data_IF_008205742308
#
_entry.id   IF_008205742308
#
_cell.length_a   1.000
_cell.length_b   1.000
_cell.length_c   1.000
_cell.angle_alpha   90.00
_cell.angle_beta   90.00
_cell.angle_gamma   90.00
#
_symmetry.space_group_name_H-M   'P 1'
#
loop_
_entity.id
_entity.type
_entity.pdbx_description
1 polymer ?
#
# COMPACT_ATOMS: atom_id res chain seq x y z
N UNK A 1 -90.47 -10.99 -59.99
CA UNK A 1 -89.14 -10.23 -59.20
C UNK A 1 -89.14 -11.01 -57.71
N UNK A 2 -88.64 -11.35 -57.13
CA UNK A 2 -88.51 -11.92 -55.57
C UNK A 2 -87.49 -11.21 -55.16
N UNK A 3 -87.71 -10.55 -53.98
CA UNK A 3 -86.55 -10.18 -52.96
C UNK A 3 -87.27 -9.27 -52.01
N UNK A 4 -86.70 -9.91 -50.40
CA UNK A 4 -86.01 -10.97 -49.77
C UNK A 4 -86.50 -10.58 -48.06
N UNK A 5 -87.00 -11.42 -47.39
CA UNK A 5 -87.01 -11.33 -46.07
C UNK A 5 -85.25 -11.33 -45.34
N UNK A 6 -85.54 -10.15 -44.49
CA UNK A 6 -84.17 -9.74 -44.02
C UNK A 6 -84.54 -10.84 -42.24
N UNK A 7 -83.72 -11.72 -42.00
CA UNK A 7 -83.78 -12.11 -40.50
C UNK A 7 -83.14 -11.84 -39.23
N UNK A 8 -83.74 -11.19 -38.60
CA UNK A 8 -83.02 -10.31 -37.43
C UNK A 8 -82.61 -11.82 -36.53
N UNK A 9 -80.84 -11.35 -36.59
CA UNK A 9 -79.66 -12.42 -35.80
C UNK A 9 -79.87 -12.01 -34.29
N UNK A 10 -79.27 -12.62 -33.74
CA UNK A 10 -79.41 -13.25 -32.24
C UNK A 10 -77.58 -12.50 -31.52
N UNK A 11 -77.86 -11.94 -30.27
CA UNK A 11 -76.71 -12.56 -29.37
C UNK A 11 -76.53 -11.79 -28.55
N UNK A 12 -76.61 -11.78 -26.96
CA UNK A 12 -76.47 -11.33 -25.71
C UNK A 12 -75.02 -11.37 -25.60
N UNK A 13 -74.15 -10.87 -25.05
CA UNK A 13 -72.66 -11.16 -24.67
C UNK A 13 -72.14 -9.68 -23.52
N UNK A 14 -72.00 -11.18 -22.20
CA UNK A 14 -72.02 -10.53 -20.69
C UNK A 14 -70.44 -9.81 -20.84
N UNK A 15 -70.62 -8.91 -19.98
CA UNK A 15 -69.72 -8.35 -18.90
C UNK A 15 -68.93 -9.09 -17.95
N UNK A 16 -67.66 -9.29 -18.21
CA UNK A 16 -67.24 -10.47 -16.57
C UNK A 16 -66.11 -8.79 -16.60
N UNK A 17 -66.35 -8.95 -15.37
CA UNK A 17 -65.13 -8.14 -13.99
C UNK A 17 -63.77 -8.80 -13.85
N UNK A 18 -62.62 -8.05 -15.24
CA UNK A 18 -61.01 -8.91 -14.14
C UNK A 18 -60.56 -7.76 -14.27
N UNK A 19 -60.87 -7.04 -12.97
CA UNK A 19 -60.01 -5.74 -12.14
C UNK A 19 -59.22 -6.38 -11.49
N UNK A 20 -58.91 -7.29 -10.41
CA UNK A 20 -58.06 -7.58 -9.57
C UNK A 20 -56.65 -8.59 -9.36
N UNK A 21 -56.18 -9.60 -10.00
CA UNK A 21 -54.92 -10.25 -9.74
C UNK A 21 -54.00 -8.99 -10.67
N UNK A 22 -53.48 -7.69 -10.84
CA UNK A 22 -52.11 -7.05 -10.98
C UNK A 22 -51.18 -6.78 -10.24
N UNK A 23 -51.42 -6.64 -8.71
CA UNK A 23 -50.99 -5.96 -7.93
C UNK A 23 -49.91 -7.11 -6.57
N UNK A 24 -49.17 -8.22 -7.29
CA UNK A 24 -48.45 -8.76 -6.52
C UNK A 24 -47.37 -9.05 -6.89
N UNK A 25 -46.45 -8.68 -7.77
CA UNK A 25 -45.38 -9.22 -8.42
C UNK A 25 -44.38 -8.10 -8.74
N UNK A 26 -44.21 -6.78 -8.02
CA UNK A 26 -42.91 -5.83 -8.45
C UNK A 26 -42.09 -5.79 -7.23
N UNK A 27 -42.24 -6.56 -6.69
CA UNK A 27 -41.32 -6.58 -5.06
C UNK A 27 -40.05 -7.14 -4.82
N UNK A 28 -39.60 -7.69 -5.47
CA UNK A 28 -38.63 -9.13 -5.06
C UNK A 28 -37.04 -9.16 -6.10
N UNK A 29 -36.64 -8.39 -6.85
CA UNK A 29 -35.48 -8.02 -6.78
C UNK A 29 -34.87 -7.25 -7.11
N UNK A 30 -33.96 -7.18 -5.91
CA UNK A 30 -32.93 -5.82 -5.31
C UNK A 30 -31.87 -6.19 -4.64
N UNK A 31 -31.60 -7.22 -4.44
CA UNK A 31 -30.74 -8.01 -3.58
C UNK A 31 -29.36 -8.32 -4.41
N UNK A 32 -29.50 -7.98 -5.92
CA UNK A 32 -27.64 -8.39 -6.07
C UNK A 32 -27.10 -7.51 -5.57
N UNK A 33 -26.53 -8.02 -4.52
CA UNK A 33 -25.12 -7.42 -2.79
C UNK A 33 -24.22 -7.96 -4.23
N UNK A 34 -23.47 -6.14 -4.15
CA UNK A 34 -22.26 -6.17 -5.04
C UNK A 34 -21.08 -6.80 -3.85
N UNK A 35 -20.75 -8.33 -4.20
CA UNK A 35 -20.03 -8.79 -3.41
C UNK A 35 -18.47 -8.97 -4.27
N UNK A 36 -17.77 -7.14 -3.70
CA UNK A 36 -16.76 -7.25 -4.07
C UNK A 36 -15.46 -7.86 -3.82
N UNK A 37 -13.96 -8.28 -4.33
CA UNK A 37 -13.30 -8.95 -4.48
C UNK A 37 -12.69 -9.14 -2.62
N UNK A 38 -12.55 -10.16 -1.95
CA UNK A 38 -11.94 -9.56 -0.37
C UNK A 38 -10.60 -9.09 -0.65
N UNK A 39 -10.82 -8.10 0.17
CA UNK A 39 -9.75 -6.76 0.63
C UNK A 39 -8.35 -7.80 0.78
N UNK A 40 -7.47 -7.45 0.16
CA UNK A 40 -6.26 -8.43 0.62
C UNK A 40 -5.87 -7.83 2.28
N UNK A 41 -5.39 -8.67 2.68
CA UNK A 41 -4.94 -8.39 4.40
C UNK A 41 -3.97 -7.57 4.42
N UNK A 42 -3.99 -6.28 5.35
CA UNK A 42 -2.84 -5.62 5.59
C UNK A 42 -0.97 -6.05 5.70
N UNK A 43 -0.68 -5.55 5.17
CA UNK A 43 1.14 -5.19 4.93
C UNK A 43 1.10 -4.98 6.26
N UNK A 44 1.99 -5.73 7.74
CA UNK A 44 2.56 -4.42 8.47
C UNK A 44 3.88 -5.12 8.49
N UNK A 45 4.46 -4.40 9.05
CA UNK A 45 6.32 -4.18 9.75
C UNK A 45 6.37 -4.19 11.30
N UNK A 46 7.01 -4.99 11.99
CA UNK A 46 6.93 -4.64 13.26
C UNK A 46 8.70 -5.43 13.52
N UNK A 47 9.41 -4.23 14.68
CA UNK A 47 11.10 -4.69 14.85
C UNK A 47 11.73 -3.40 15.75
N UNK A 48 13.04 -3.63 14.76
CA UNK A 48 13.72 -2.48 15.39
C UNK A 48 14.16 -1.38 14.40
N UNK A 49 14.93 -0.37 14.92
CA UNK A 49 16.08 0.69 14.11
C UNK A 49 16.92 0.94 15.44
N UNK A 50 18.05 0.35 14.78
CA UNK A 50 19.30 0.53 15.84
C UNK A 50 20.84 0.85 15.35
N UNK A 51 21.19 1.48 15.88
CA UNK A 51 22.38 1.97 16.21
C UNK A 51 23.81 1.30 16.66
N UNK A 52 24.71 0.79 16.62
CA UNK A 52 25.66 0.61 17.21
C UNK A 52 26.55 1.62 17.91
N UNK A 53 26.76 1.40 19.33
CA UNK A 53 27.46 2.55 19.85
C UNK A 53 28.74 3.36 19.41
N UNK A 54 29.15 2.52 18.44
CA UNK A 54 30.22 3.15 17.42
C UNK A 54 29.81 3.65 16.20
N UNK A 55 29.07 4.25 16.22
CA UNK A 55 27.65 4.95 14.66
C UNK A 55 28.41 6.08 14.09
N UNK A 56 28.72 5.95 13.14
CA UNK A 56 28.93 7.12 12.10
C UNK A 56 30.23 7.88 13.04
N UNK A 57 31.41 7.41 13.22
CA UNK A 57 32.73 7.94 13.70
C UNK A 57 33.14 9.32 12.80
N UNK A 58 33.85 10.44 13.84
CA UNK A 58 33.84 11.47 13.32
C UNK A 58 35.80 11.28 12.80
N UNK A 59 36.20 12.02 12.32
CA UNK A 59 37.51 12.33 11.84
C UNK A 59 38.77 11.47 12.78
N UNK A 60 39.04 11.98 14.22
CA UNK A 60 39.30 11.63 15.38
C UNK A 60 38.33 10.08 15.64
N UNK A 61 37.85 9.53 15.74
CA UNK A 61 37.10 8.18 15.56
C UNK A 61 35.98 7.80 16.75
N UNK A 62 35.65 9.50 17.03
CA UNK A 62 34.48 9.84 18.30
C UNK A 62 33.27 9.36 17.40
N UNK A 63 32.10 8.63 18.38
CA UNK A 63 31.00 8.38 17.30
C UNK A 63 29.67 9.69 17.55
N UNK A 64 29.00 9.82 16.27
CA UNK A 64 27.67 10.79 15.84
C UNK A 64 26.97 10.57 16.06
N UNK A 65 25.30 11.18 15.74
CA UNK A 65 24.61 11.10 15.48
C UNK A 65 24.12 10.59 13.81
N UNK A 66 23.63 9.61 13.52
CA UNK A 66 23.29 9.24 12.07
C UNK A 66 21.87 9.51 11.65
N UNK A 67 21.98 10.31 10.59
CA UNK A 67 20.08 10.55 9.62
C UNK A 67 20.06 9.28 8.75
N UNK A 68 18.93 8.74 9.60
CA UNK A 68 18.39 7.95 8.54
C UNK A 68 16.87 8.41 8.07
N UNK A 69 16.97 7.66 6.84
CA UNK A 69 15.79 8.16 5.93
C UNK A 69 14.95 6.58 5.93
N UNK A 70 14.24 6.11 6.01
CA UNK A 70 13.12 5.05 5.95
C UNK A 70 12.20 5.22 4.63
N UNK A 71 12.39 4.33 3.38
CA UNK A 71 11.37 4.83 2.09
C UNK A 71 10.23 3.66 1.67
N UNK A 72 9.31 3.65 2.09
CA UNK A 72 8.37 3.31 1.30
C UNK A 72 8.56 3.02 -0.59
N UNK A 73 8.42 1.78 -0.85
CA UNK A 73 8.84 2.15 -2.31
C UNK A 73 7.90 1.34 -3.40
N UNK A 74 7.31 1.62 -4.41
CA UNK A 74 6.46 0.93 -5.33
C UNK A 74 7.74 0.02 -5.78
N UNK A 75 9.16 0.40 -6.88
CA UNK A 75 9.74 -0.27 -7.14
C UNK A 75 11.53 -0.01 -6.49
N UNK A 76 12.35 -0.53 -6.43
CA UNK A 76 13.93 -0.57 -6.02
C UNK A 76 14.74 0.45 -6.43
N UNK A 77 14.46 0.49 -8.26
CA UNK A 77 15.40 0.29 -9.30
C UNK A 77 15.91 1.79 -9.30
N UNK A 78 15.15 2.94 -9.24
CA UNK A 78 15.47 4.07 -9.23
C UNK A 78 16.61 4.38 -7.54
N UNK A 79 15.85 4.07 -6.48
CA UNK A 79 16.94 4.31 -5.06
C UNK A 79 18.38 3.63 -5.14
N UNK A 80 18.21 2.12 -6.22
CA UNK A 80 19.38 1.15 -5.62
C UNK A 80 20.69 2.15 -7.03
N UNK A 81 20.14 2.75 -8.01
CA UNK A 81 21.12 3.52 -9.07
C UNK A 81 21.23 4.73 -8.55
N UNK A 82 20.69 5.48 -8.02
CA UNK A 82 20.96 6.91 -7.38
C UNK A 82 21.79 7.01 -6.99
N UNK A 83 23.01 8.09 -7.56
CA UNK A 83 23.98 8.71 -6.48
C UNK A 83 23.69 9.07 -4.98
N UNK A 84 24.15 9.37 -3.98
CA UNK A 84 24.04 9.68 -2.40
C UNK A 84 23.52 11.25 -2.47
N UNK A 85 24.09 12.63 -3.61
CA UNK A 85 23.71 13.28 -3.47
C UNK A 85 22.64 13.57 -3.61
N UNK A 86 21.88 13.10 -4.98
CA UNK A 86 20.42 12.81 -5.49
C UNK A 86 19.57 12.79 -4.46
N UNK A 87 20.01 11.47 -4.01
CA UNK A 87 19.06 11.18 -2.51
C UNK A 87 19.41 11.78 -1.57
N UNK A 88 20.34 12.58 -1.53
CA UNK A 88 20.18 13.76 -0.25
C UNK A 88 19.49 14.62 -0.43
N UNK A 89 20.09 15.47 -1.37
CA UNK A 89 19.35 16.89 -1.54
C UNK A 89 18.16 16.90 -1.99
N UNK A 90 17.54 15.77 -3.10
CA UNK A 90 16.53 15.56 -3.56
C UNK A 90 15.83 14.25 -4.25
N UNK A 91 15.77 13.91 -2.69
CA UNK A 91 14.98 12.11 -3.18
C UNK A 91 13.56 12.60 -3.60
N UNK A 92 12.56 13.34 -3.57
CA UNK A 92 11.18 13.51 -3.76
C UNK A 92 11.65 13.63 -5.74
N UNK A 93 12.30 14.50 -5.85
CA UNK A 93 12.34 14.28 -7.56
C UNK A 93 12.89 13.29 -8.14
N UNK A 94 14.24 12.54 -7.36
CA UNK A 94 14.54 11.51 -8.04
C UNK A 94 13.80 10.63 -8.06
N UNK A 95 13.32 10.50 -6.84
CA UNK A 95 12.67 8.28 -6.66
C UNK A 95 10.65 8.68 -7.02
N UNK A 96 10.43 10.10 -7.57
CA UNK A 96 9.46 10.37 -8.46
C UNK A 96 8.17 9.48 -7.84
N UNK A 97 7.27 9.11 -8.84
CA UNK A 97 6.28 8.41 -8.76
C UNK A 97 6.66 6.71 -8.12
N UNK A 98 7.88 6.42 -7.87
CA UNK A 98 8.28 5.43 -6.89
C UNK A 98 8.49 5.39 -5.30
N UNK A 99 8.11 6.82 -4.84
CA UNK A 99 8.11 7.16 -3.57
C UNK A 99 6.74 6.74 -3.14
N UNK A 100 6.66 6.23 -2.48
CA UNK A 100 5.11 6.04 -1.44
C UNK A 100 4.86 6.77 -0.04
N UNK A 101 6.10 6.70 0.95
CA UNK A 101 6.12 7.66 1.50
C UNK A 101 8.18 7.10 2.03
N UNK A 102 7.90 8.23 3.20
CA UNK A 102 9.52 8.66 4.04
C UNK A 102 9.16 9.01 5.37
N UNK A 103 9.60 8.41 6.03
CA UNK A 103 10.04 8.94 7.70
C UNK A 103 11.45 9.05 7.32
N UNK A 104 12.16 10.47 8.69
CA UNK A 104 13.23 10.55 8.66
C UNK A 104 13.63 10.39 10.48
N UNK A 105 14.81 9.52 10.86
CA UNK A 105 14.94 9.43 11.93
C UNK A 105 16.45 9.81 12.24
N UNK A 106 16.48 10.25 13.26
CA UNK A 106 18.03 10.54 13.89
C UNK A 106 18.11 9.93 14.91
N UNK A 107 19.37 8.95 15.02
CA UNK A 107 19.72 7.99 15.41
C UNK A 107 21.07 8.39 16.59
N UNK A 108 20.75 8.41 17.67
CA UNK A 108 21.85 8.57 18.94
C UNK A 108 23.37 7.82 18.88
N UNK A 109 24.56 7.57 19.19
CA UNK A 109 25.17 6.21 18.96
C UNK A 109 24.66 5.36 20.36
N UNK A 110 23.76 4.30 20.36
CA UNK A 110 23.74 2.90 20.90
C UNK A 110 22.10 3.50 20.84
N UNK A 111 21.82 3.74 20.04
CA UNK A 111 19.95 4.31 19.91
C UNK A 111 19.33 3.13 19.71
N UNK A 112 18.16 2.60 20.30
CA UNK A 112 17.50 1.60 19.69
C UNK A 112 16.58 2.07 19.83
N UNK A 113 15.05 2.14 18.50
CA UNK A 113 13.90 2.33 19.01
C UNK A 113 13.01 1.25 17.94
N UNK A 114 11.52 1.11 18.51
CA UNK A 114 10.45 -0.03 17.59
C UNK A 114 10.13 0.58 16.41
N UNK A 115 10.44 0.25 15.35
CA UNK A 115 9.30 0.23 14.58
C UNK A 115 8.15 -0.36 14.23
N UNK A 116 6.94 0.30 14.13
CA UNK A 116 5.61 -0.51 14.39
C UNK A 116 4.65 0.21 13.28
N UNK A 117 4.65 -0.14 11.99
CA UNK A 117 3.47 0.30 10.63
C UNK A 117 3.20 -0.60 10.11
N UNK A 118 2.03 -0.19 9.11
CA UNK A 118 0.96 -1.21 8.39
C UNK A 118 1.25 -0.51 6.96
N UNK A 119 1.88 -0.75 6.27
CA UNK A 119 2.55 -0.51 4.81
C UNK A 119 1.61 0.12 3.48
N UNK A 120 1.54 0.91 3.05
CA UNK A 120 0.63 1.32 2.13
C UNK A 120 0.43 0.39 1.06
N UNK A 121 -0.56 -0.32 0.74
CA UNK A 121 -0.77 -1.60 -0.33
C UNK A 121 0.11 -1.33 -1.20
N UNK A 122 0.26 -0.56 -2.60
CA UNK A 122 1.45 -0.57 -3.53
C UNK A 122 2.76 -0.45 -3.09
N UNK A 123 3.18 -0.33 -1.57
CA UNK A 123 4.22 -0.49 -1.04
C UNK A 123 5.03 -2.19 -1.36
N UNK A 124 6.46 -2.31 -2.11
CA UNK A 124 6.71 -3.33 -2.08
C UNK A 124 8.21 -3.74 -1.72
N UNK A 125 8.96 -2.38 -0.95
CA UNK A 125 9.69 -2.56 -0.70
C UNK A 125 9.98 -1.27 0.40
N UNK A 126 11.14 -1.68 1.60
CA UNK A 126 11.43 -0.45 2.35
C UNK A 126 12.83 -0.55 2.17
N UNK A 127 13.16 0.57 1.48
CA UNK A 127 14.49 1.13 1.37
C UNK A 127 15.15 2.10 2.61
N UNK A 128 16.46 1.79 3.00
CA UNK A 128 16.83 2.77 4.03
C UNK A 128 18.31 3.46 3.05
N UNK A 129 18.00 4.92 3.45
CA UNK A 129 19.39 5.89 3.34
C UNK A 129 19.93 5.87 4.59
N UNK A 130 21.17 5.88 4.46
CA UNK A 130 22.07 6.60 5.85
C UNK A 130 23.13 7.48 5.78
N UNK A 131 23.13 9.21 6.54
CA UNK A 131 24.09 9.69 5.95
C UNK A 131 25.11 9.75 6.89
N UNK A 132 25.98 8.64 7.18
CA UNK A 132 27.45 8.70 7.28
C UNK A 132 28.40 9.79 6.66
N UNK A 133 28.81 10.38 7.45
CA UNK A 133 29.74 11.36 7.63
C UNK A 133 30.91 10.95 6.70
N UNK A 134 31.34 9.67 6.64
CA UNK A 134 32.93 9.21 5.62
C UNK A 134 31.60 8.08 4.48
N UNK A 135 30.96 9.10 3.73
CA UNK A 135 29.86 8.34 2.29
C UNK A 135 31.09 7.42 1.94
N UNK A 136 32.07 7.50 1.00
CA UNK A 136 32.83 7.43 0.45
C UNK A 136 32.53 5.84 0.50
N UNK A 137 33.70 5.40 2.01
CA UNK A 137 33.62 3.96 2.64
C UNK A 137 32.79 3.23 3.20
N UNK A 138 31.46 4.47 3.40
CA UNK A 138 30.34 3.95 3.60
C UNK A 138 29.29 2.77 2.78
N UNK A 139 28.48 1.78 3.33
CA UNK A 139 27.41 1.32 2.53
C UNK A 139 26.05 1.86 3.11
N UNK A 140 26.12 3.14 2.77
CA UNK A 140 24.99 3.90 3.09
C UNK A 140 23.56 3.50 2.77
N UNK A 141 23.82 2.88 1.96
CA UNK A 141 21.65 2.28 1.44
C UNK A 141 21.88 0.33 1.89
N UNK A 142 20.68 0.28 2.06
CA UNK A 142 19.91 -1.14 2.05
C UNK A 142 17.83 -0.87 1.28
N UNK A 143 18.24 -1.94 0.83
CA UNK A 143 16.71 -2.15 0.39
C UNK A 143 16.33 -3.70 0.71
N UNK A 144 15.14 -4.00 1.36
CA UNK A 144 14.36 -4.97 1.77
C UNK A 144 12.74 -4.97 1.15
N UNK A 145 12.62 -6.27 0.67
CA UNK A 145 11.45 -6.70 -0.29
C UNK A 145 10.72 -7.22 1.23
N UNK A 146 9.41 -6.32 1.10
CA UNK A 146 8.34 -7.12 1.68
C UNK A 146 7.61 -7.93 1.22
N UNK A 147 6.94 -8.37 1.66
CA UNK A 147 5.68 -9.55 1.90
C UNK A 147 4.67 -9.18 1.66
N UNK A 148 3.68 -8.77 0.57
CA UNK A 148 2.48 -7.95 0.73
C UNK A 148 1.40 -8.90 1.44
N UNK A 149 0.74 -8.32 2.42
CA UNK A 149 -0.57 -9.13 2.87
C UNK A 149 -0.03 -9.80 3.97
N UNK A 150 1.35 -9.52 4.61
CA UNK A 150 1.42 -10.35 5.42
C UNK A 150 2.10 -9.42 6.60
N UNK A 151 2.17 -9.73 7.92
CA UNK A 151 2.73 -9.16 9.36
C UNK A 151 3.76 -9.90 9.29
N UNK A 152 5.31 -9.47 9.28
CA UNK A 152 6.47 -9.70 9.24
C UNK A 152 7.41 -8.71 10.29
N UNK A 153 8.35 -9.13 10.43
CA UNK A 153 9.29 -8.67 11.57
C UNK A 153 10.64 -8.29 10.62
N UNK A 154 10.96 -6.78 11.17
CA UNK A 154 12.34 -6.35 10.28
C UNK A 154 13.21 -5.82 11.58
N UNK A 155 14.69 -5.55 11.14
CA UNK A 155 15.28 -5.23 11.37
C UNK A 155 16.43 -4.12 10.44
N UNK A 156 16.13 -2.88 10.86
CA UNK A 156 17.05 -2.26 10.16
C UNK A 156 18.72 -1.89 11.43
N UNK A 157 19.70 -2.31 11.03
CA UNK A 157 20.89 -1.79 12.12
C UNK A 157 21.88 -1.03 10.91
N UNK A 158 22.40 0.37 11.89
CA UNK A 158 23.28 1.20 11.67
C UNK A 158 24.53 0.68 12.13
N UNK A 159 25.59 0.09 11.25
CA UNK A 159 26.75 0.02 12.17
C UNK A 159 27.84 1.37 11.84
N UNK A 160 28.95 1.44 12.25
CA UNK A 160 30.00 2.50 12.28
C UNK A 160 30.07 3.06 10.63
N UNK A 161 29.62 2.02 9.97
CA UNK A 161 29.89 2.64 7.99
C UNK A 161 29.14 1.99 7.75
N UNK A 162 28.04 0.97 7.98
CA UNK A 162 27.30 0.33 7.39
C UNK A 162 25.88 0.03 7.87
N UNK A 163 25.06 0.40 7.06
CA UNK A 163 23.34 -0.14 7.32
C UNK A 163 22.82 -1.38 6.65
N UNK A 164 21.98 -2.12 7.16
CA UNK A 164 21.06 -3.15 7.16
C UNK A 164 19.96 -3.26 7.24
N UNK A 165 19.05 -3.75 6.09
CA UNK A 165 17.94 -4.18 6.55
C UNK A 165 17.39 -5.38 6.11
N UNK A 166 16.99 -6.27 7.08
CA UNK A 166 16.35 -7.55 6.84
C UNK A 166 15.38 -8.01 7.51
N UNK A 167 14.69 -9.24 6.89
CA UNK A 167 13.25 -9.82 7.61
C UNK A 167 14.33 -10.82 9.04
N UNK A 168 13.79 -9.77 9.92
CA UNK A 168 13.76 -10.74 11.01
C UNK A 168 13.30 -12.09 11.52
N UNK A 169 13.95 -13.14 12.35
CA UNK A 169 13.27 -14.29 12.20
C UNK A 169 12.06 -14.53 13.11
#
# INVERSE_FOLDING_TARGET
MRTAVNRSGCSTHRSHPLGWLVRAAALLALLSACGGPPKAPPTTVAGSVAAVAGVNPSVSGRPSPLLLRVYELKTDTVFAAADFVSLYQRDQAELGADLVGREEIMLAPGESRPINRTLAPETRFLAVFAAYRDVEHARWRAVLAVRPGQAQRITIRASELAVTAELAP
#
